data_IF_298365451988
#
_entry.id   IF_298365451988
#
_cell.length_a   1.000
_cell.length_b   1.000
_cell.length_c   1.000
_cell.angle_alpha   90.00
_cell.angle_beta   90.00
_cell.angle_gamma   90.00
#
_symmetry.space_group_name_H-M   'P 1'
#
loop_
_entity.id
_entity.type
_entity.pdbx_description
1 polymer ?
#
# COMPACT_ATOMS: atom_id res chain seq x y z
N UNK A 1 3.56 -4.79 7.87
CA UNK A 1 3.90 -5.53 6.36
C UNK A 1 4.81 -4.91 5.36
N UNK A 2 5.66 -5.59 4.92
CA UNK A 2 6.27 -4.79 3.73
C UNK A 2 5.67 -5.19 2.58
N UNK A 3 5.52 -4.68 2.03
CA UNK A 3 4.57 -5.02 0.49
C UNK A 3 5.46 -5.90 -0.63
N UNK A 4 5.40 -7.46 -1.16
CA UNK A 4 6.03 -7.73 -1.76
C UNK A 4 5.45 -8.02 -3.14
N UNK A 5 6.30 -7.37 -4.20
CA UNK A 5 6.13 -7.44 -5.80
C UNK A 5 7.24 -8.76 -6.44
N UNK A 6 6.02 -9.45 -6.78
CA UNK A 6 6.65 -10.84 -7.89
C UNK A 6 6.77 -10.23 -9.30
N UNK A 7 8.34 -10.45 -9.96
CA UNK A 7 8.87 -10.35 -10.86
C UNK A 7 8.74 -10.69 -11.79
N UNK A 8 8.89 -11.73 -12.70
CA UNK A 8 8.74 -12.72 -13.42
C UNK A 8 8.66 -12.89 -15.42
N UNK A 9 9.43 -13.86 -15.04
CA UNK A 9 9.16 -14.43 -17.41
C UNK A 9 8.01 -15.61 -17.47
N UNK A 10 7.19 -15.88 -16.02
CA UNK A 10 6.54 -17.18 -15.83
C UNK A 10 5.34 -16.56 -16.32
N UNK A 11 4.36 -17.02 -17.09
CA UNK A 11 3.00 -16.46 -17.81
C UNK A 11 1.76 -17.05 -17.66
N UNK A 12 2.38 -18.55 -17.30
CA UNK A 12 1.02 -19.81 -17.01
C UNK A 12 0.07 -18.64 -15.67
N UNK A 13 -0.89 -19.16 -15.88
CA UNK A 13 -2.38 -18.76 -14.83
C UNK A 13 -1.38 -19.37 -13.69
N UNK A 14 -0.96 -21.07 -13.63
CA UNK A 14 -0.75 -21.16 -12.52
C UNK A 14 0.27 -20.76 -11.45
N UNK A 15 1.16 -20.55 -12.25
CA UNK A 15 2.39 -19.42 -11.63
C UNK A 15 2.02 -18.23 -11.10
N UNK A 16 0.83 -17.71 -11.44
CA UNK A 16 0.50 -16.70 -11.08
C UNK A 16 -0.23 -16.83 -9.50
N UNK A 17 -1.21 -17.94 -9.80
CA UNK A 17 -1.92 -17.76 -8.92
C UNK A 17 -1.18 -18.88 -7.38
N UNK A 18 -0.22 -19.84 -7.56
CA UNK A 18 0.72 -20.04 -6.95
C UNK A 18 1.65 -18.54 -6.19
N UNK A 19 2.34 -17.56 -7.04
CA UNK A 19 2.74 -16.36 -6.81
C UNK A 19 2.02 -15.59 -5.94
N UNK A 20 0.48 -15.34 -5.63
CA UNK A 20 -0.15 -15.11 -4.72
C UNK A 20 -0.57 -15.54 -3.18
N UNK A 21 -0.60 -17.19 -3.51
CA UNK A 21 -0.84 -18.00 -2.29
C UNK A 21 0.60 -18.26 -1.19
N UNK A 22 1.34 -17.36 -1.76
CA UNK A 22 2.63 -17.80 -1.11
C UNK A 22 2.81 -16.04 -0.83
N UNK A 23 1.86 -15.50 -0.87
CA UNK A 23 1.66 -14.03 -0.27
C UNK A 23 2.45 -12.55 -0.71
N UNK A 24 2.40 -13.17 -2.56
CA UNK A 24 2.65 -11.42 -3.34
C UNK A 24 1.56 -10.76 -3.50
N UNK A 25 2.29 -9.03 -3.01
CA UNK A 25 0.65 -8.56 -3.19
C UNK A 25 0.46 -7.77 -4.77
N UNK A 26 1.26 -8.48 -5.11
CA UNK A 26 1.06 -8.00 -6.91
C UNK A 26 2.15 -9.15 -7.41
N UNK A 27 1.74 -9.20 -8.82
CA UNK A 27 2.58 -10.18 -9.81
C UNK A 27 2.56 -9.54 -10.77
N UNK A 28 4.09 -9.70 -11.93
CA UNK A 28 4.01 -8.43 -12.85
C UNK A 28 4.87 -9.27 -13.45
N UNK A 29 4.50 -10.13 -14.78
CA UNK A 29 5.36 -10.69 -16.23
C UNK A 29 6.21 -9.86 -16.85
N UNK A 30 7.27 -10.28 -17.01
CA UNK A 30 8.75 -9.76 -18.26
C UNK A 30 7.59 -9.89 -19.67
N UNK A 31 7.87 -8.69 -20.75
CA UNK A 31 8.05 -7.40 -20.83
C UNK A 31 7.35 -6.67 -20.12
N UNK A 32 7.66 -5.43 -18.92
CA UNK A 32 7.21 -4.42 -18.65
C UNK A 32 7.75 -3.20 -18.98
N UNK A 33 6.86 -2.26 -18.90
CA UNK A 33 7.26 -0.94 -18.85
C UNK A 33 7.89 -0.17 -17.95
N UNK A 34 8.57 0.54 -17.56
CA UNK A 34 8.75 1.18 -16.31
C UNK A 34 8.00 2.06 -15.54
N UNK A 35 7.02 2.84 -16.37
CA UNK A 35 5.66 3.33 -15.94
C UNK A 35 4.87 2.27 -15.36
N UNK A 36 4.37 1.34 -15.88
CA UNK A 36 3.57 0.17 -15.43
C UNK A 36 4.13 -0.55 -14.13
N UNK A 37 5.69 -0.61 -13.91
CA UNK A 37 5.98 -1.05 -12.73
C UNK A 37 6.08 -0.18 -11.58
N UNK A 38 6.27 1.52 -12.28
CA UNK A 38 6.07 2.23 -11.42
C UNK A 38 4.54 2.60 -10.88
N UNK A 39 3.67 2.53 -11.54
CA UNK A 39 2.26 2.04 -11.33
C UNK A 39 1.68 1.51 -10.28
N UNK A 40 2.02 0.11 -10.65
CA UNK A 40 2.28 -0.95 -9.37
C UNK A 40 2.77 -0.66 -8.09
N UNK A 41 3.62 -0.21 -7.89
CA UNK A 41 4.64 0.01 -6.80
C UNK A 41 3.46 1.25 -6.29
N UNK A 42 3.20 2.05 -6.82
CA UNK A 42 2.13 3.36 -6.28
C UNK A 42 1.34 2.60 -5.66
N UNK A 43 0.75 1.70 -6.44
CA UNK A 43 -0.67 1.18 -6.08
C UNK A 43 -0.92 -0.04 -4.38
N UNK A 44 0.23 -0.50 -5.05
CA UNK A 44 0.93 -1.44 -4.03
C UNK A 44 1.23 -0.46 -2.21
N UNK A 45 1.67 0.31 -2.46
CA UNK A 45 1.96 1.13 -1.09
C UNK A 45 0.78 1.89 -0.86
N UNK A 46 -0.38 2.82 -1.62
CA UNK A 46 -1.40 2.96 -1.64
C UNK A 46 -2.24 2.32 -0.40
N UNK A 47 -2.33 0.87 -1.12
CA UNK A 47 -2.80 0.04 -0.53
C UNK A 47 -2.18 -0.40 1.17
N UNK A 48 -1.00 -0.54 1.53
CA UNK A 48 -0.59 -0.52 2.90
C UNK A 48 -0.68 0.85 3.97
N UNK A 49 -0.67 2.03 3.00
CA UNK A 49 -0.65 3.09 3.64
C UNK A 49 -2.79 3.63 3.74
N UNK A 50 -3.85 2.73 2.50
CA UNK A 50 -5.09 3.12 3.40
C UNK A 50 -5.42 1.89 4.58
N UNK A 51 -5.05 0.87 4.80
CA UNK A 51 -4.47 0.48 6.30
C UNK A 51 -4.62 1.24 7.06
N UNK A 52 -3.60 2.41 7.13
CA UNK A 52 -3.57 3.63 7.70
C UNK A 52 -4.78 4.99 7.41
N UNK A 53 -5.58 4.67 7.65
CA UNK A 53 -6.60 5.78 8.21
C UNK A 53 -7.83 6.64 7.79
N UNK A 54 -9.10 7.05 8.20
CA UNK A 54 -9.56 8.27 8.09
C UNK A 54 -9.28 9.01 9.53
N UNK A 55 -9.01 7.92 10.90
CA UNK A 55 -9.02 8.46 12.10
C UNK A 55 -7.61 9.10 12.08
N UNK A 56 -6.37 8.70 11.43
CA UNK A 56 -5.20 9.51 11.40
C UNK A 56 -4.79 10.98 11.23
N UNK A 57 -6.49 11.28 9.95
CA UNK A 57 -6.37 12.80 9.57
C UNK A 57 -6.72 13.47 10.17
N UNK A 58 -8.07 12.97 11.48
CA UNK A 58 -8.50 13.79 12.43
C UNK A 58 -7.79 13.78 13.71
N UNK A 59 -6.62 12.99 13.88
CA UNK A 59 -6.02 13.65 14.77
C UNK A 59 -4.59 14.31 14.32
N UNK A 60 -4.67 15.62 14.65
CA UNK A 60 -3.36 16.20 14.75
C UNK A 60 -2.31 16.82 15.77
N UNK A 61 -1.23 16.53 15.89
CA UNK A 61 -0.55 16.39 16.81
C UNK A 61 0.62 17.45 16.63
N UNK A 62 0.93 18.45 17.72
CA UNK A 62 1.89 19.50 17.71
C UNK A 62 2.37 19.62 18.61
N UNK A 63 3.60 19.36 18.86
CA UNK A 63 4.28 19.45 20.40
C UNK A 63 2.92 19.10 21.47
N UNK A 64 2.98 19.75 22.21
CA UNK A 64 2.10 19.14 23.61
C UNK A 64 0.56 19.27 22.96
N UNK A 65 0.12 19.85 21.76
CA UNK A 65 -0.89 20.18 21.20
C UNK A 65 -1.61 18.82 20.63
N UNK A 66 -2.72 18.48 21.04
CA UNK A 66 -3.57 17.60 20.41
C UNK A 66 -4.96 17.70 19.31
N UNK A 67 -4.86 17.66 18.36
CA UNK A 67 -6.28 18.36 18.06
C UNK A 67 -6.80 17.16 17.57
N UNK A 68 -8.47 16.99 17.73
CA UNK A 68 -9.35 15.99 17.13
C UNK A 68 -10.20 16.87 16.38
N UNK A 69 -10.26 16.69 14.42
CA UNK A 69 -11.11 17.68 13.94
C UNK A 69 -12.37 16.58 13.81
N UNK A 70 -12.35 15.33 14.14
CA UNK A 70 -13.72 14.56 14.18
C UNK A 70 -14.84 15.54 15.35
N UNK A 71 -14.28 15.16 16.34
CA UNK A 71 -14.69 15.92 18.00
C UNK A 71 -14.87 17.60 17.98
N UNK A 72 -14.30 17.99 17.43
CA UNK A 72 -13.34 19.66 17.41
C UNK A 72 -12.80 20.09 18.94
N UNK A 73 -12.19 19.09 19.44
CA UNK A 73 -11.62 19.32 20.65
C UNK A 73 -9.93 19.21 20.01
N UNK A 74 -9.54 20.27 21.21
CA UNK A 74 -7.84 21.04 21.38
C UNK A 74 -7.75 20.49 22.98
N UNK A 75 -6.74 19.55 22.89
CA UNK A 75 -5.87 19.28 24.19
C UNK A 75 -4.38 20.06 24.14
N UNK A 76 -3.94 20.29 25.40
CA UNK A 76 -2.88 20.64 25.56
C UNK A 76 -1.81 20.07 26.02
#
# INVERSE_FOLDING_TARGET
EVPVIMVTGRVEEGDKVLGFEMGADDYVTKPFSPRELLARIRAVIRRGKSAESPARRNHLKAGQLEIDRHRFEVTM
#
